data_IF_961054956480
#
_entry.id   IF_961054956480
#
_cell.length_a   1.000
_cell.length_b   1.000
_cell.length_c   1.000
_cell.angle_alpha   90.00
_cell.angle_beta   90.00
_cell.angle_gamma   90.00
#
_symmetry.space_group_name_H-M   'P 1'
#
loop_
_entity.id
_entity.type
_entity.pdbx_description
1 polymer ?
#
# COMPACT_ATOMS: atom_id res chain seq x y z
N UNK A 1 -23.49 -1.78 -18.12
CA UNK A 1 -23.57 -2.13 -16.96
C UNK A 1 -24.76 -1.59 -16.18
N UNK A 2 -25.85 -2.63 -15.62
CA UNK A 2 -26.89 -1.84 -15.10
C UNK A 2 -26.57 -1.85 -13.52
N UNK A 3 -26.12 -0.54 -13.02
CA UNK A 3 -25.95 -0.76 -11.87
C UNK A 3 -27.24 -0.63 -10.57
N UNK A 4 -28.06 -1.44 -11.04
CA UNK A 4 -29.51 -1.51 -10.31
C UNK A 4 -28.97 -2.08 -8.60
N UNK A 5 -28.08 -2.90 -8.71
CA UNK A 5 -27.45 -3.37 -7.67
C UNK A 5 -26.55 -3.21 -7.10
N UNK A 6 -26.04 -2.75 -6.46
CA UNK A 6 -24.27 -2.56 -5.86
C UNK A 6 -24.51 -1.61 -4.91
N UNK A 7 -23.31 -1.38 -4.17
CA UNK A 7 -23.18 -0.96 -3.32
C UNK A 7 -22.00 0.59 -3.39
N UNK A 8 -22.25 1.53 -3.04
CA UNK A 8 -21.78 2.92 -2.55
C UNK A 8 -21.38 3.09 -1.53
N UNK A 9 -19.86 3.24 -1.19
CA UNK A 9 -19.81 3.79 -0.09
C UNK A 9 -18.73 5.30 -0.11
N UNK A 10 -18.95 6.13 0.65
CA UNK A 10 -18.39 7.16 0.56
C UNK A 10 -17.35 7.57 1.93
N UNK A 11 -15.84 7.37 1.88
CA UNK A 11 -15.09 7.71 2.75
C UNK A 11 -14.28 9.38 2.86
N UNK A 12 -14.30 9.56 4.02
CA UNK A 12 -13.47 10.89 4.35
C UNK A 12 -12.54 10.87 5.20
N UNK A 13 -11.55 11.24 5.20
CA UNK A 13 -10.06 11.18 6.25
C UNK A 13 -10.80 12.33 7.43
N UNK A 14 -10.56 11.46 8.36
CA UNK A 14 -10.65 11.80 9.95
C UNK A 14 -9.42 12.56 10.00
N UNK A 15 -9.72 14.02 10.03
CA UNK A 15 -8.59 15.00 9.99
C UNK A 15 -9.47 16.57 10.69
N UNK A 16 -8.76 17.21 11.07
CA UNK A 16 -9.18 19.14 11.48
C UNK A 16 -8.99 19.59 10.71
N UNK A 17 -8.27 19.16 9.78
CA UNK A 17 -7.33 20.24 8.59
C UNK A 17 -8.00 19.59 7.29
N UNK A 18 -7.80 20.39 6.56
CA UNK A 18 -8.05 19.60 4.67
C UNK A 18 -7.02 19.23 4.51
N UNK A 19 -7.39 17.97 4.06
CA UNK A 19 -6.55 16.77 3.28
C UNK A 19 -5.78 17.25 2.31
N UNK A 20 -4.04 16.75 2.06
CA UNK A 20 -3.55 17.54 0.31
C UNK A 20 -4.01 16.11 -0.43
N UNK A 21 -4.18 16.39 -1.77
CA UNK A 21 -4.53 15.68 -2.84
C UNK A 21 -3.42 14.50 -2.70
N UNK A 22 -2.46 14.86 -2.21
CA UNK A 22 -1.29 13.36 -2.07
C UNK A 22 -1.79 12.39 -1.31
N UNK A 23 -2.87 13.15 0.12
CA UNK A 23 -3.21 12.30 1.49
C UNK A 23 -4.52 11.61 0.99
N UNK A 24 -4.79 12.03 -0.10
CA UNK A 24 -6.30 11.93 -0.39
C UNK A 24 -5.82 10.20 -1.59
N UNK A 25 -4.60 10.89 -2.18
CA UNK A 25 -4.44 9.69 -3.43
C UNK A 25 -3.59 8.45 -2.71
N UNK A 26 -3.14 8.47 -1.44
CA UNK A 26 -2.81 7.42 -0.49
C UNK A 26 -3.40 6.81 0.13
N UNK A 27 -4.94 7.32 0.53
CA UNK A 27 -5.18 6.72 1.26
C UNK A 27 -6.62 6.08 0.35
N UNK A 28 -6.72 6.42 -1.17
CA UNK A 28 -7.12 5.63 -2.18
C UNK A 28 -6.50 4.57 -2.48
N UNK A 29 -4.99 4.57 -2.35
CA UNK A 29 -4.39 2.95 -1.94
C UNK A 29 -4.61 2.64 -1.37
N UNK A 30 -4.98 2.82 0.15
CA UNK A 30 -5.52 2.16 0.78
C UNK A 30 -6.68 0.98 0.73
N UNK A 31 -7.61 1.42 0.40
CA UNK A 31 -8.82 1.62 0.18
C UNK A 31 -8.71 -0.06 -0.98
N UNK A 32 -7.68 0.45 -2.11
CA UNK A 32 -7.38 -0.04 -3.29
C UNK A 32 -6.55 -2.01 -2.85
N UNK A 33 -6.26 -1.70 -1.72
CA UNK A 33 -5.64 -2.79 -1.28
C UNK A 33 -6.31 -3.71 -0.94
N UNK A 34 -7.10 -3.57 0.24
CA UNK A 34 -8.02 -3.51 1.07
C UNK A 34 -8.93 -4.43 -0.08
N UNK A 35 -9.63 -3.66 -0.81
CA UNK A 35 -10.65 -4.22 -1.86
C UNK A 35 -10.34 -5.54 -2.65
N UNK A 36 -8.56 -5.20 -2.65
CA UNK A 36 -8.08 -7.02 -3.58
C UNK A 36 -7.74 -7.85 -2.11
N UNK A 37 -7.45 -7.49 -1.19
CA UNK A 37 -7.54 -8.27 0.05
C UNK A 37 -8.97 -9.34 0.65
N UNK A 38 -9.99 -8.44 -0.16
CA UNK A 38 -11.47 -8.96 -0.17
C UNK A 38 -11.76 -9.49 -1.01
N UNK A 39 -10.64 -9.73 -2.00
CA UNK A 39 -11.27 -10.61 -3.49
C UNK A 39 -12.43 -9.67 -4.15
N UNK A 40 -12.78 -8.26 -3.49
CA UNK A 40 -13.58 -7.38 -4.74
C UNK A 40 -12.76 -7.07 -5.78
N UNK A 41 -13.15 -7.65 -6.82
CA UNK A 41 -12.18 -7.33 -8.09
C UNK A 41 -12.85 -6.22 -9.42
N UNK A 42 -13.99 -6.18 -9.14
CA UNK A 42 -14.96 -5.15 -9.60
C UNK A 42 -15.30 -4.23 -9.19
N UNK A 43 -14.81 -3.12 -9.26
CA UNK A 43 -15.24 -1.91 -8.69
C UNK A 43 -14.60 -0.64 -9.27
N UNK A 44 -15.74 0.35 -8.85
CA UNK A 44 -15.12 1.96 -9.35
C UNK A 44 -14.94 2.78 -8.19
N UNK A 45 -14.21 3.44 -8.48
CA UNK A 45 -13.02 4.48 -7.15
C UNK A 45 -12.77 5.59 -7.55
N UNK A 46 -13.41 6.48 -6.95
CA UNK A 46 -13.34 7.90 -7.49
C UNK A 46 -12.85 8.55 -6.35
N UNK A 47 -12.11 10.23 -6.83
CA UNK A 47 -11.63 10.86 -5.90
C UNK A 47 -12.33 12.09 -5.87
N UNK A 48 -12.95 12.68 -4.96
CA UNK A 48 -13.23 14.27 -4.68
C UNK A 48 -12.63 15.04 -3.88
N UNK A 49 -11.67 15.50 -4.30
CA UNK A 49 -10.32 16.58 -3.71
C UNK A 49 -11.17 18.18 -3.04
N UNK A 50 -11.77 18.00 -3.63
CA UNK A 50 -12.98 19.32 -2.94
C UNK A 50 -13.69 19.00 -1.64
N UNK A 51 -13.88 18.08 -1.38
CA UNK A 51 -14.36 17.53 -0.54
C UNK A 51 -13.84 16.65 0.29
N UNK A 52 -12.64 16.18 0.24
CA UNK A 52 -12.11 15.28 0.80
C UNK A 52 -12.14 14.46 1.08
N UNK A 53 -12.80 13.66 -0.60
CA UNK A 53 -13.81 12.30 -0.74
C UNK A 53 -13.60 10.91 -1.04
N UNK A 54 -13.40 9.73 -0.97
CA UNK A 54 -13.28 9.06 -1.85
C UNK A 54 -14.74 8.33 -1.86
N UNK A 55 -14.95 7.94 -2.91
CA UNK A 55 -16.13 7.10 -3.74
C UNK A 55 -16.01 5.66 -4.12
N UNK A 56 -16.17 5.00 -3.44
CA UNK A 56 -16.05 2.97 -4.14
C UNK A 56 -17.31 2.79 -4.19
N UNK A 57 -17.65 1.75 -5.77
CA UNK A 57 -18.73 0.95 -5.65
C UNK A 57 -18.11 0.00 -6.12
N UNK A 58 -19.04 -0.93 -6.02
CA UNK A 58 -18.92 -2.56 -6.55
C UNK A 58 -20.33 -3.29 -6.60
N UNK A 59 -20.25 -4.44 -7.47
CA UNK A 59 -21.39 -4.89 -7.27
C UNK A 59 -21.90 -5.76 -6.34
N UNK A 60 -23.00 -6.14 -6.33
CA UNK A 60 -23.34 -6.68 -5.01
C UNK A 60 -24.92 -7.25 -5.01
N UNK A 61 -25.28 -8.54 -5.30
CA UNK A 61 -26.50 -8.97 -4.74
C UNK A 61 -26.34 -9.34 -3.69
N UNK A 62 -28.30 -9.04 -3.25
CA UNK A 62 -28.86 -9.80 -1.44
C UNK A 62 -28.69 -10.53 -1.37
N UNK A 63 -28.87 -11.70 -2.97
CA UNK A 63 -29.10 -13.06 -2.38
C UNK A 63 -27.36 -13.52 -2.31
N UNK A 64 -26.61 -13.42 -2.46
CA UNK A 64 -25.22 -13.11 -1.74
C UNK A 64 -24.94 -14.00 -0.36
N UNK A 65 -25.29 -14.75 0.07
CA UNK A 65 -25.16 -15.10 1.57
C UNK A 65 -24.10 -14.97 2.50
N UNK A 66 -23.10 -15.16 2.03
CA UNK A 66 -21.89 -15.12 2.08
C UNK A 66 -21.08 -13.67 1.89
N UNK A 67 -21.14 -13.34 1.39
CA UNK A 67 -20.90 -11.28 1.54
C UNK A 67 -21.69 -10.67 2.49
N UNK A 68 -20.84 -10.10 3.57
CA UNK A 68 -21.92 -9.12 4.70
C UNK A 68 -20.56 -7.14 4.16
N UNK A 69 -22.03 -6.80 3.18
CA UNK A 69 -21.40 -5.55 2.68
C UNK A 69 -20.75 -4.73 3.72
N UNK A 70 -21.36 -4.57 5.01
CA UNK A 70 -21.29 -3.99 5.81
C UNK A 70 -19.87 -3.90 7.00
N UNK A 71 -19.58 -5.21 7.04
CA UNK A 71 -18.30 -5.57 7.33
C UNK A 71 -17.13 -4.93 6.34
N UNK A 72 -17.19 -5.72 4.94
CA UNK A 72 -16.86 -4.97 3.92
C UNK A 72 -16.44 -3.62 4.14
N UNK A 73 -17.36 -2.65 4.34
CA UNK A 73 -16.86 -1.48 4.22
C UNK A 73 -16.44 -1.11 5.35
N UNK A 74 -16.22 -1.53 6.75
CA UNK A 74 -15.83 -0.96 7.60
C UNK A 74 -14.20 -1.77 7.45
N UNK A 75 -14.05 -2.53 7.12
CA UNK A 75 -12.41 -2.83 6.44
C UNK A 75 -11.66 -2.27 5.73
N UNK A 76 -12.76 -1.59 4.55
CA UNK A 76 -11.95 -1.11 3.79
C UNK A 76 -11.66 0.42 4.10
N UNK A 77 -11.93 0.79 5.49
CA UNK A 77 -12.06 1.85 6.19
C UNK A 77 -10.92 1.60 7.22
N UNK A 78 -10.50 0.92 7.62
CA UNK A 78 -9.53 0.12 8.45
C UNK A 78 -7.86 1.29 8.18
N UNK A 79 -6.98 1.43 9.30
CA UNK A 79 -5.61 1.56 8.75
C UNK A 79 -5.33 0.60 8.46
N UNK A 80 -4.37 0.98 7.22
CA UNK A 80 -3.53 -0.26 6.79
C UNK A 80 -2.05 -0.10 7.59
N UNK A 81 -1.75 -1.41 8.07
CA UNK A 81 -0.59 -1.62 8.83
C UNK A 81 0.47 -1.58 7.81
N UNK A 82 1.59 -0.79 7.41
CA UNK A 82 2.53 -1.01 6.58
C UNK A 82 3.73 -1.92 7.30
N UNK A 83 4.23 -2.41 6.88
CA UNK A 83 5.72 -3.33 7.60
C UNK A 83 6.22 -3.68 6.80
N UNK A 84 7.69 -3.18 6.95
CA UNK A 84 8.82 -4.08 6.37
C UNK A 84 9.29 -5.30 7.09
N UNK A 85 9.75 -6.29 6.16
CA UNK A 85 9.85 -7.69 7.24
C UNK A 85 10.65 -7.98 6.65
N UNK A 86 11.93 -9.17 7.28
CA UNK A 86 12.98 -10.02 6.74
C UNK A 86 12.50 -10.94 6.27
N UNK A 87 13.09 -11.65 4.85
CA UNK A 87 12.41 -12.46 3.62
C UNK A 87 11.23 -11.90 3.42
N UNK A 88 11.08 -12.95 2.10
CA UNK A 88 10.13 -12.65 1.28
C UNK A 88 9.15 -13.65 0.69
N UNK A 89 8.66 -14.86 2.08
CA UNK A 89 8.25 -16.06 2.23
C UNK A 89 6.88 -15.59 2.40
N UNK A 90 5.81 -16.10 1.59
CA UNK A 90 4.17 -16.11 1.30
C UNK A 90 3.49 -17.18 1.74
N UNK A 91 2.44 -17.76 2.20
CA UNK A 91 1.56 -19.29 2.38
C UNK A 91 0.96 -19.33 0.63
N UNK A 92 0.51 -18.13 0.37
CA UNK A 92 -0.67 -17.99 -0.88
C UNK A 92 -0.29 -16.86 -1.92
N UNK A 93 -0.77 -17.83 -3.13
CA UNK A 93 -0.46 -16.22 -4.05
C UNK A 93 -2.02 -16.56 -4.71
N UNK A 94 -2.34 -15.50 -4.85
CA UNK A 94 -3.87 -14.99 -5.61
C UNK A 94 -3.63 -14.09 -6.78
N UNK A 95 -4.78 -14.39 -7.51
CA UNK A 95 -5.14 -13.12 -8.69
C UNK A 95 -5.72 -11.84 -8.52
N UNK A 96 -5.02 -10.69 -8.42
CA UNK A 96 -5.65 -9.69 -8.75
C UNK A 96 -6.70 -9.62 -9.82
N UNK A 97 -7.12 -8.29 -9.51
CA UNK A 97 -8.21 -7.89 -10.57
C UNK A 97 -7.30 -7.18 -12.10
N UNK A 98 -6.01 -6.90 -11.65
CA UNK A 98 -5.21 -6.66 -12.84
C UNK A 98 -4.29 -7.84 -13.46
N UNK A 99 -4.79 -9.11 -13.00
CA UNK A 99 -3.94 -10.56 -13.54
C UNK A 99 -2.41 -10.90 -12.93
N UNK A 100 -1.90 -9.39 -11.94
CA UNK A 100 -1.01 -9.44 -11.01
C UNK A 100 -1.69 -10.39 -9.57
N UNK A 101 -0.07 -11.17 -9.33
CA UNK A 101 -0.30 -12.39 -8.20
C UNK A 101 -0.63 -11.15 -7.00
N UNK A 102 -1.56 -11.68 -6.28
CA UNK A 102 -1.41 -10.93 -4.73
C UNK A 102 -0.82 -11.95 -3.89
N UNK A 103 0.49 -11.52 -3.06
CA UNK A 103 1.08 -12.79 -1.90
C UNK A 103 -0.37 -12.39 -0.68
N UNK A 104 -0.26 -13.08 -0.28
CA UNK A 104 -0.71 -12.81 1.43
C UNK A 104 -0.28 -13.75 2.66
N UNK A 105 -0.10 -13.31 3.82
CA UNK A 105 0.17 -14.41 4.69
C UNK A 105 1.22 -14.50 5.18
N UNK A 106 2.62 -13.38 5.54
CA UNK A 106 3.99 -14.16 5.20
C UNK A 106 4.12 -15.56 6.01
N UNK A 107 4.75 -16.15 5.42
CA UNK A 107 5.19 -17.17 6.10
C UNK A 107 6.06 -17.47 6.91
N UNK A 108 5.83 -18.04 8.17
CA UNK A 108 7.00 -17.94 9.23
C UNK A 108 6.97 -16.37 9.89
N UNK A 109 6.68 -15.65 9.25
CA UNK A 109 6.95 -14.33 10.24
C UNK A 109 6.25 -13.96 11.43
N UNK A 110 7.40 -14.10 12.24
CA UNK A 110 7.37 -13.36 13.78
C UNK A 110 6.67 -12.01 13.90
N UNK A 111 6.68 -11.33 15.08
CA UNK A 111 6.35 -9.81 15.41
C UNK A 111 8.60 -9.49 15.20
N UNK A 112 8.85 -10.52 15.71
CA UNK A 112 10.13 -10.00 15.68
C UNK A 112 11.00 -9.64 14.16
N UNK A 113 10.19 -9.94 13.55
CA UNK A 113 10.87 -10.58 12.00
C UNK A 113 10.46 -9.19 11.19
N UNK A 114 9.94 -7.66 12.44
CA UNK A 114 9.38 -6.57 11.59
C UNK A 114 10.71 -5.41 11.79
N UNK A 115 11.34 -4.92 10.62
CA UNK A 115 12.01 -4.26 10.56
C UNK A 115 11.45 -2.61 11.00
N UNK A 116 10.51 -2.58 9.98
CA UNK A 116 10.33 -1.01 10.26
C UNK A 116 8.50 -0.78 9.88
N UNK A 117 8.43 -0.06 10.26
CA UNK A 117 6.56 0.57 10.60
C UNK A 117 6.23 1.85 9.89
N UNK A 118 4.91 1.87 8.97
CA UNK A 118 4.93 3.34 8.64
C UNK A 118 4.98 4.29 9.49
N UNK A 119 5.07 4.52 10.73
CA UNK A 119 5.50 5.50 11.65
C UNK A 119 7.33 5.90 11.58
N UNK A 120 7.56 4.93 11.27
CA UNK A 120 9.30 5.20 10.32
C UNK A 120 9.85 5.54 9.46
N UNK A 121 8.56 5.68 8.46
CA UNK A 121 8.77 6.63 7.35
C UNK A 121 8.39 7.81 7.35
N UNK A 122 9.26 8.84 6.34
CA UNK A 122 9.29 10.15 6.50
C UNK A 122 8.22 10.33 5.19
N UNK A 123 8.86 10.14 4.35
CA UNK A 123 8.63 10.43 2.45
C UNK A 123 8.79 8.89 2.00
N UNK A 124 7.96 9.04 0.87
CA UNK A 124 7.85 8.29 -0.20
C UNK A 124 7.58 8.65 -1.48
N UNK A 125 8.39 8.69 -2.56
CA UNK A 125 7.85 9.22 -4.03
C UNK A 125 8.52 8.38 -5.33
N UNK A 126 7.77 8.28 -6.15
CA UNK A 126 8.45 7.83 -7.49
C UNK A 126 9.27 9.02 -7.64
N UNK A 127 10.61 7.98 -8.18
CA UNK A 127 11.49 9.08 -8.95
C UNK A 127 12.14 8.38 -10.41
N UNK A 128 12.65 9.11 -11.41
CA UNK A 128 12.80 8.96 -12.56
C UNK A 128 14.51 9.16 -12.54
N UNK A 129 15.43 8.06 -12.98
CA UNK A 129 16.70 8.20 -12.87
C UNK A 129 16.71 7.51 -14.15
N UNK A 130 17.96 8.15 -14.67
CA UNK A 130 18.86 7.76 -16.16
C UNK A 130 19.54 6.77 -15.58
N UNK A 131 19.80 4.86 -16.05
CA UNK A 131 20.56 4.28 -16.21
C UNK A 131 21.75 4.43 -16.54
N UNK A 132 23.24 4.72 -15.53
CA UNK A 132 24.53 5.25 -16.67
C UNK A 132 25.12 4.30 -17.69
N UNK A 133 24.52 2.97 -17.34
CA UNK A 133 25.31 2.14 -17.89
C UNK A 133 24.04 1.92 -19.52
N UNK A 134 22.87 1.53 -19.29
CA UNK A 134 22.27 1.59 -20.47
C UNK A 134 21.86 2.29 -21.35
N UNK A 135 21.96 4.26 -20.78
CA UNK A 135 21.35 5.23 -20.69
C UNK A 135 19.77 5.35 -20.86
N UNK A 136 18.92 4.50 -20.44
CA UNK A 136 17.41 4.40 -20.36
C UNK A 136 16.90 4.69 -19.36
N UNK A 137 15.88 5.28 -19.29
CA UNK A 137 14.83 5.94 -18.36
C UNK A 137 14.27 5.02 -17.75
N UNK A 138 14.53 4.91 -16.10
CA UNK A 138 14.10 3.87 -15.24
C UNK A 138 13.40 4.41 -14.27
N UNK A 139 12.17 3.81 -13.68
CA UNK A 139 11.67 4.16 -12.36
C UNK A 139 11.74 3.88 -11.09
N UNK A 140 12.12 4.39 -10.40
CA UNK A 140 12.20 3.75 -8.80
C UNK A 140 11.30 3.81 -7.73
N UNK A 141 10.99 3.77 -6.24
CA UNK A 141 10.39 4.50 -5.57
C UNK A 141 11.53 4.85 -4.41
N UNK A 142 12.08 5.97 -3.88
CA UNK A 142 12.74 6.81 -3.13
C UNK A 142 12.07 6.94 -1.97
N UNK A 143 12.72 6.41 -0.81
CA UNK A 143 12.24 6.60 0.73
C UNK A 143 13.45 7.28 1.84
N UNK A 144 12.45 8.09 2.27
CA UNK A 144 12.93 8.84 3.60
C UNK A 144 12.92 8.32 4.72
N UNK A 145 13.72 8.15 5.89
CA UNK A 145 12.94 7.12 7.04
C UNK A 145 13.83 8.66 7.85
N UNK A 146 12.47 8.60 9.46
CA UNK A 146 13.31 9.27 10.48
C UNK A 146 14.74 9.00 11.34
N UNK A 147 14.48 9.11 12.38
CA UNK A 147 16.23 9.06 12.50
C UNK A 147 15.74 7.70 13.54
N UNK A 148 14.51 7.31 13.86
CA UNK A 148 14.07 5.60 14.59
C UNK A 148 14.21 4.97 12.80
N UNK A 149 13.50 5.17 12.15
CA UNK A 149 13.52 4.45 11.04
C UNK A 149 15.15 3.98 10.37
N UNK A 150 15.89 5.31 10.24
CA UNK A 150 17.34 5.27 10.47
C UNK A 150 18.38 4.23 10.73
N UNK A 151 18.16 4.01 12.17
CA UNK A 151 18.87 3.45 13.11
C UNK A 151 18.49 1.65 12.83
N UNK A 152 16.97 1.88 12.64
CA UNK A 152 16.70 0.24 12.84
C UNK A 152 16.93 -0.02 10.95
N UNK A 153 16.89 0.58 10.20
CA UNK A 153 17.41 0.31 8.84
C UNK A 153 18.63 -0.01 8.58
N UNK A 154 19.88 0.59 9.27
CA UNK A 154 21.16 0.72 9.19
C UNK A 154 21.32 -0.77 9.63
N UNK A 155 20.94 -1.09 11.14
CA UNK A 155 21.31 -2.39 11.13
C UNK A 155 20.57 -3.63 10.89
N UNK A 156 19.17 -3.78 10.49
CA UNK A 156 19.16 -4.79 9.03
C UNK A 156 19.19 -4.86 8.12
N UNK A 157 20.18 -3.52 7.57
CA UNK A 157 20.50 -3.67 5.94
C UNK A 157 21.80 -4.28 5.82
N UNK A 158 22.84 -3.91 7.48
CA UNK A 158 24.56 -4.62 7.34
C UNK A 158 23.76 -6.10 7.54
N UNK A 159 22.89 -6.71 8.43
CA UNK A 159 22.44 -8.25 8.27
C UNK A 159 22.14 -8.77 7.24
N UNK A 160 21.47 -8.23 6.70
CA UNK A 160 20.52 -9.10 5.75
C UNK A 160 21.02 -8.35 3.99
N UNK A 161 22.28 -8.19 3.86
CA UNK A 161 22.87 -8.11 2.68
C UNK A 161 22.64 -9.18 1.73
N UNK A 162 22.66 -9.05 0.80
CA UNK A 162 21.87 -9.75 -0.30
C UNK A 162 20.78 -10.98 -0.20
N UNK A 163 20.28 -10.61 1.35
CA UNK A 163 18.52 -11.24 1.25
C UNK A 163 17.57 -10.05 0.97
N UNK A 164 16.55 -10.55 1.38
CA UNK A 164 15.37 -10.36 0.86
C UNK A 164 14.55 -9.15 1.78
N UNK A 165 14.29 -8.18 1.81
CA UNK A 165 13.30 -7.46 3.13
C UNK A 165 12.11 -6.92 2.23
N UNK A 166 10.86 -8.08 2.53
CA UNK A 166 9.34 -7.64 1.88
C UNK A 166 8.77 -6.64 2.80
N UNK A 167 8.01 -5.27 1.60
CA UNK A 167 6.98 -5.08 2.45
C UNK A 167 5.65 -4.85 1.94
N UNK A 168 5.14 -4.92 3.13
CA UNK A 168 3.30 -5.55 3.74
C UNK A 168 2.79 -4.20 3.43
N UNK A 169 1.56 -4.23 3.37
CA UNK A 169 0.03 -3.81 3.56
C UNK A 169 -0.49 -4.81 4.25
N UNK A 170 -0.82 -4.79 5.42
CA UNK A 170 -1.45 -5.76 6.55
C UNK A 170 -0.98 -6.89 6.20
N UNK A 171 -1.77 -7.81 5.41
CA UNK A 171 -1.43 -9.38 4.77
C UNK A 171 -1.19 -9.04 3.39
N UNK A 172 -1.07 -8.39 2.59
CA UNK A 172 -0.90 -8.03 1.77
C UNK A 172 0.79 -7.92 0.81
N UNK A 173 1.52 -8.37 0.61
CA UNK A 173 2.77 -8.36 0.19
C UNK A 173 2.68 -7.32 -1.15
N UNK A 174 3.83 -6.19 -1.19
CA UNK A 174 3.30 -5.02 -2.26
C UNK A 174 4.68 -4.62 -3.06
N UNK A 175 5.88 -5.21 -2.46
CA UNK A 175 7.44 -5.87 -2.65
C UNK A 175 7.73 -6.25 -2.07
N UNK A 176 9.18 -6.90 -2.69
CA UNK A 176 9.99 -7.84 -2.26
C UNK A 176 11.63 -7.42 -2.57
N UNK A 177 11.99 -6.54 -2.47
CA UNK A 177 13.45 -5.85 -2.54
C UNK A 177 14.93 -6.71 -2.27
N UNK A 178 15.82 -6.94 -2.52
CA UNK A 178 16.84 -7.35 -2.36
C UNK A 178 17.85 -6.15 -1.89
N UNK A 179 18.77 -5.77 -0.59
CA UNK A 179 19.13 -5.60 0.07
C UNK A 179 21.13 -5.33 -0.56
N UNK A 180 20.91 -4.51 -1.62
CA UNK A 180 22.37 -4.27 -2.11
C UNK A 180 23.28 -3.38 -1.56
N UNK A 181 23.15 -3.10 -0.25
CA UNK A 181 24.00 -2.27 0.37
C UNK A 181 23.34 -1.67 1.35
N UNK A 182 24.63 -1.89 2.46
CA UNK A 182 24.18 -1.00 3.97
C UNK A 182 23.50 0.36 3.24
N UNK A 183 22.52 0.82 4.55
CA UNK A 183 21.88 1.91 3.75
C UNK A 183 21.83 2.94 5.63
N UNK A 184 22.63 3.80 5.76
CA UNK A 184 23.24 4.30 6.89
C UNK A 184 22.73 5.74 7.58
N UNK A 185 22.28 6.67 5.63
CA UNK A 185 21.57 7.48 6.22
C UNK A 185 20.33 8.08 5.72
N UNK A 186 19.65 6.58 6.16
CA UNK A 186 18.04 6.93 6.31
C UNK A 186 17.38 7.27 4.99
N UNK A 187 18.06 7.16 3.37
CA UNK A 187 17.48 7.25 2.53
C UNK A 187 18.21 6.26 1.08
N UNK A 188 16.68 5.66 0.99
CA UNK A 188 16.70 4.22 -0.06
C UNK A 188 16.01 4.40 -1.17
N UNK A 189 16.35 3.80 -1.90
CA UNK A 189 15.44 3.74 -3.22
C UNK A 189 14.88 1.48 -3.36
N UNK A 190 13.42 1.84 -3.40
CA UNK A 190 13.20 0.36 -4.05
C UNK A 190 13.55 -0.06 -5.59
N UNK A 191 13.99 -0.34 -6.15
CA UNK A 191 14.52 -0.59 -7.52
C UNK A 191 13.92 -1.74 -8.09
N UNK A 192 13.81 -2.16 -9.65
CA UNK A 192 13.04 -2.43 -9.98
C UNK A 192 12.23 -2.17 -11.31
N UNK A 193 11.74 -3.38 -12.47
CA UNK A 193 11.21 -3.01 -13.66
C UNK A 193 10.07 -1.91 -13.96
N UNK A 194 10.14 -1.06 -13.34
CA UNK A 194 8.77 -0.03 -13.07
C UNK A 194 8.03 0.80 -14.03
N UNK A 195 7.44 0.65 -14.34
CA UNK A 195 6.34 1.99 -15.42
C UNK A 195 6.37 3.18 -14.18
N UNK A 196 6.48 4.03 -14.60
CA UNK A 196 6.06 5.12 -13.83
C UNK A 196 4.79 5.59 -13.10
N UNK A 197 4.15 4.73 -13.63
CA UNK A 197 2.49 4.11 -12.76
C UNK A 197 2.08 2.81 -11.96
N UNK A 198 3.79 2.00 -11.99
CA UNK A 198 3.77 1.38 -11.01
C UNK A 198 4.48 2.05 -9.69
N UNK A 199 5.53 2.49 -10.07
CA UNK A 199 6.35 3.41 -8.80
C UNK A 199 5.58 4.48 -8.12
N UNK A 200 4.70 4.86 -8.60
CA UNK A 200 3.24 6.02 -8.22
C UNK A 200 2.51 5.20 -7.58
N UNK A 201 2.48 4.21 -7.67
CA UNK A 201 1.44 3.58 -7.03
C UNK A 201 2.23 2.69 -5.55
N UNK A 202 3.16 2.25 -5.50
CA UNK A 202 4.04 1.87 -4.84
C UNK A 202 4.30 2.82 -4.24
N UNK A 203 4.91 4.04 -4.01
CA UNK A 203 5.04 5.24 -3.60
C UNK A 203 3.89 5.53 -2.73
N UNK A 204 2.89 5.89 -3.48
CA UNK A 204 1.40 6.18 -2.57
C UNK A 204 1.15 4.76 -1.62
N UNK A 205 0.54 3.46 -1.73
CA UNK A 205 0.76 2.78 -0.79
C UNK A 205 1.74 2.87 0.67
N UNK A 206 2.91 2.73 0.22
CA UNK A 206 4.01 3.19 1.30
C UNK A 206 3.46 4.25 2.13
N UNK A 207 2.86 5.55 1.26
CA UNK A 207 2.90 6.53 1.93
C UNK A 207 1.60 6.38 2.79
N UNK A 208 0.76 6.01 2.41
CA UNK A 208 -0.72 5.16 2.70
C UNK A 208 -0.69 4.84 4.23
N UNK A 209 0.56 3.80 4.49
CA UNK A 209 0.10 3.41 5.66
C UNK A 209 1.33 3.96 6.53
N UNK A 210 1.83 5.26 6.11
CA UNK A 210 2.24 6.29 7.49
C UNK A 210 1.25 7.29 7.16
N UNK A 211 -0.02 7.32 6.77
CA UNK A 211 -0.88 8.49 7.00
C UNK A 211 -1.27 8.65 8.81
N UNK A 212 -1.49 9.87 9.08
CA UNK A 212 -1.69 9.95 10.80
C UNK A 212 -3.01 10.04 11.08
N UNK A 213 -4.17 9.61 10.07
CA UNK A 213 -5.45 9.83 10.19
C UNK A 213 -6.28 8.56 10.01
N UNK A 214 -7.40 8.40 10.35
CA UNK A 214 -8.36 7.21 9.61
C UNK A 214 -8.92 7.64 8.44
N UNK A 215 -9.15 6.68 7.92
CA UNK A 215 -10.59 7.03 6.98
C UNK A 215 -12.21 6.42 7.87
N UNK A 216 -12.91 7.27 7.68
CA UNK A 216 -13.90 7.29 8.33
C UNK A 216 -15.54 7.00 7.49
N UNK A 217 -16.72 6.37 7.26
CA UNK A 217 -17.54 5.69 6.11
C UNK A 217 -18.40 7.54 6.59
N UNK A 218 -18.96 8.08 5.39
CA UNK A 218 -19.72 8.71 5.68
C UNK A 218 -20.62 8.47 4.81
N UNK A 219 -21.19 8.10 4.05
CA UNK A 219 -21.95 7.59 3.37
C UNK A 219 -22.05 5.91 2.72
N UNK A 220 -23.17 5.15 3.09
CA UNK A 220 -23.31 3.48 2.59
C UNK A 220 -24.55 3.65 1.88
N UNK A 221 -24.48 3.16 0.60
CA UNK A 221 -26.12 2.60 0.01
C UNK A 221 -26.23 1.60 -0.22
#
# INVERSE_FOLDING_TARGET
IDINVGVEATFSPETNTKATKEQIDSAKSIIEVHMTSQYITDYELYTDYNNDRIIVRFPWKSEEKTFDPENAIKELSATALLTFREGGEYTTADTGSNGKPVYKTPKGVTKDSIILQGKDIKTAKAEMFQDSTSGKTEYQVGLELNDSGTQKFADATERLQDKVISIWMDDVMISSPTVNQVIEDGKCSIQGNFTASEASDLANKITAGALPFKLTTTSFN
#
